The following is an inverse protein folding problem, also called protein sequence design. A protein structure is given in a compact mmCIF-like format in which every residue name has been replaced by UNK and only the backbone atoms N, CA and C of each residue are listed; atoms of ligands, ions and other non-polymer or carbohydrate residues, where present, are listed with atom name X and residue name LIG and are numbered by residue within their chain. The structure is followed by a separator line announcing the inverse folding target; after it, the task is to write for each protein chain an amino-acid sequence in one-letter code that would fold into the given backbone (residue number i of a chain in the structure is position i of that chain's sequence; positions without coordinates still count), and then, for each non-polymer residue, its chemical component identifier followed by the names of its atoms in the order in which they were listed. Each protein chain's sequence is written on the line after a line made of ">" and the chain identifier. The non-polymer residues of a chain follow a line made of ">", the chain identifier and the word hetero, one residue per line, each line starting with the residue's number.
data_IF_560997500374
#
_entry.id   IF_560997500374
#
_cell.length_a   1.000
_cell.length_b   1.000
_cell.length_c   1.000
_cell.angle_alpha   90.00
_cell.angle_beta   90.00
_cell.angle_gamma   90.00
#
_symmetry.space_group_name_H-M   'P 1'
#
loop_
_entity.id
_entity.type
_entity.pdbx_description
1 polymer ?
#
# COMPACT_ATOMS: atom_id res chain seq x y z
N UNK A 1 -11.77 19.53 29.19
CA UNK A 1 -10.53 18.26 29.40
C UNK A 1 -11.12 17.38 28.34
N UNK A 2 -10.79 16.74 27.19
CA UNK A 2 -10.78 15.54 26.05
C UNK A 2 -11.34 14.47 26.69
N UNK A 3 -12.24 14.15 26.69
CA UNK A 3 -12.76 12.46 27.56
C UNK A 3 -12.84 11.39 26.26
N UNK A 4 -12.18 10.43 26.45
CA UNK A 4 -12.35 9.49 25.11
C UNK A 4 -13.98 8.77 25.20
N UNK A 5 -13.80 8.27 24.77
CA UNK A 5 -15.75 7.71 24.36
C UNK A 5 -14.96 6.67 23.72
N UNK A 6 -15.98 5.45 23.28
CA UNK A 6 -16.76 4.33 22.97
C UNK A 6 -17.64 4.72 22.09
N UNK A 7 -18.33 5.52 22.12
CA UNK A 7 -19.69 6.22 21.54
C UNK A 7 -18.74 6.41 19.92
N UNK A 8 -18.40 5.90 19.39
CA UNK A 8 -18.10 6.05 17.46
C UNK A 8 -19.04 6.27 16.75
N UNK A 9 -20.38 5.76 16.85
CA UNK A 9 -21.46 6.70 16.35
C UNK A 9 -21.56 7.48 16.00
N UNK A 10 -21.73 8.30 17.18
CA UNK A 10 -22.29 10.03 17.60
C UNK A 10 -20.88 10.96 17.12
N UNK A 11 -19.69 10.03 17.48
CA UNK A 11 -18.16 11.07 16.80
C UNK A 11 -17.81 10.99 15.54
N UNK A 12 -18.42 9.89 14.71
CA UNK A 12 -18.66 9.92 13.16
C UNK A 12 -19.84 10.56 12.82
N UNK A 13 -20.63 10.55 13.43
CA UNK A 13 -22.07 11.94 12.72
C UNK A 13 -21.77 13.17 13.06
N UNK A 14 -21.31 13.48 14.29
CA UNK A 14 -20.65 15.02 14.31
C UNK A 14 -20.04 15.50 13.31
N UNK A 15 -18.87 14.64 12.68
CA UNK A 15 -17.86 14.60 11.65
C UNK A 15 -18.69 15.02 10.48
N UNK A 16 -19.34 13.81 10.38
CA UNK A 16 -20.12 14.23 9.01
C UNK A 16 -21.29 15.01 8.76
N UNK A 17 -21.80 15.56 9.90
CA UNK A 17 -22.43 17.08 10.05
C UNK A 17 -21.87 18.33 9.85
N UNK A 18 -20.90 17.91 10.51
CA UNK A 18 -19.64 19.24 10.31
C UNK A 18 -19.06 19.07 8.45
N UNK A 19 -18.96 18.29 8.06
CA UNK A 19 -18.51 18.20 6.21
C UNK A 19 -19.73 18.67 5.96
N UNK A 20 -20.93 18.01 5.74
CA UNK A 20 -22.08 18.77 5.07
C UNK A 20 -22.52 20.29 5.25
N UNK A 21 -22.28 20.86 6.55
CA UNK A 21 -22.43 22.31 6.60
C UNK A 21 -21.24 22.95 5.78
N UNK A 22 -20.12 22.46 5.87
CA UNK A 22 -19.68 23.63 5.23
C UNK A 22 -18.96 23.18 3.49
N UNK A 23 -20.16 22.28 3.03
CA UNK A 23 -20.15 21.73 1.74
C UNK A 23 -21.09 22.59 1.05
N UNK A 24 -22.26 22.28 1.92
CA UNK A 24 -23.82 22.91 1.24
C UNK A 24 -24.67 22.07 0.81
N UNK A 25 -25.57 22.06 0.50
CA UNK A 25 -26.65 20.66 0.61
C UNK A 25 -26.62 19.99 -0.70
N UNK A 26 -25.51 20.10 -1.63
CA UNK A 26 -25.44 19.25 -2.70
C UNK A 26 -24.16 18.58 -2.43
N UNK A 27 -23.86 17.17 -2.58
CA UNK A 27 -23.07 16.31 -3.31
C UNK A 27 -22.89 14.94 -2.85
N UNK A 28 -23.26 14.16 -3.66
CA UNK A 28 -22.87 12.77 -3.41
C UNK A 28 -21.22 12.74 -3.63
N UNK A 29 -20.65 12.68 -2.81
CA UNK A 29 -19.15 12.45 -2.92
C UNK A 29 -18.88 11.11 -2.49
N UNK A 30 -18.82 9.95 -2.87
CA UNK A 30 -18.23 8.57 -2.24
C UNK A 30 -16.70 8.89 -1.78
N UNK A 31 -16.00 9.26 -2.04
CA UNK A 31 -14.31 9.98 -1.28
C UNK A 31 -14.23 10.37 0.29
N UNK A 32 -15.20 11.09 0.77
CA UNK A 32 -14.88 11.35 2.16
C UNK A 32 -15.18 11.17 3.16
N UNK A 33 -16.08 10.28 2.91
CA UNK A 33 -16.91 9.37 4.19
C UNK A 33 -15.50 8.01 4.18
N UNK A 34 -14.45 7.84 3.48
CA UNK A 34 -13.37 6.82 3.29
C UNK A 34 -12.50 7.38 3.74
N UNK A 35 -12.40 8.87 3.94
CA UNK A 35 -11.15 9.69 4.45
C UNK A 35 -11.48 9.89 5.64
N UNK A 36 -12.36 10.22 6.02
CA UNK A 36 -13.00 10.63 7.43
C UNK A 36 -13.48 9.75 8.33
N UNK A 37 -13.88 8.47 8.01
CA UNK A 37 -14.93 7.50 8.71
C UNK A 37 -14.03 6.44 8.84
N UNK A 38 -12.91 6.24 8.82
CA UNK A 38 -12.07 5.16 9.17
C UNK A 38 -12.62 4.24 10.25
N UNK A 39 -13.12 3.29 9.44
CA UNK A 39 -13.99 2.75 9.82
C UNK A 39 -13.74 1.76 11.16
N UNK A 40 -14.57 2.03 12.31
CA UNK A 40 -13.67 1.92 13.88
C UNK A 40 -13.49 0.38 14.06
N UNK A 41 -12.35 0.46 13.82
CA UNK A 41 -11.27 -1.36 13.69
C UNK A 41 -10.77 -1.22 14.65
N UNK A 42 -10.14 -2.57 15.04
CA UNK A 42 -8.63 -2.30 16.10
C UNK A 42 -7.73 -1.55 15.97
N UNK A 43 -7.98 -0.61 17.14
CA UNK A 43 -7.01 0.53 17.32
C UNK A 43 -7.43 1.71 17.14
N UNK A 44 -8.80 2.09 16.80
CA UNK A 44 -9.11 3.46 16.43
C UNK A 44 -9.05 3.98 18.11
N UNK A 45 -9.04 5.32 18.52
CA UNK A 45 -9.35 5.48 19.60
C UNK A 45 -10.39 7.20 19.40
N UNK A 46 -10.97 7.52 19.83
CA UNK A 46 -11.98 8.31 19.80
C UNK A 46 -11.88 9.59 20.81
N UNK A 47 -11.60 11.12 20.76
CA UNK A 47 -12.21 11.73 21.93
C UNK A 47 -12.93 12.67 21.88
N UNK A 48 -13.43 12.99 22.71
CA UNK A 48 -14.83 14.24 22.80
C UNK A 48 -14.51 15.39 23.38
N UNK A 49 -14.71 16.33 23.33
CA UNK A 49 -14.76 17.89 23.81
C UNK A 49 -15.93 18.61 24.00
N UNK A 50 -15.98 18.72 25.38
CA UNK A 50 -17.50 19.97 25.52
C UNK A 50 -17.86 19.57 27.30
N UNK A 51 -18.90 20.08 27.61
CA UNK A 51 -19.67 19.64 28.88
C UNK A 51 -20.62 19.60 28.93
N UNK A 52 -21.79 20.15 28.34
CA UNK A 52 -22.94 19.71 28.21
C UNK A 52 -23.70 19.27 27.00
N UNK A 53 -22.30 19.72 25.97
CA UNK A 53 -23.11 19.97 24.21
C UNK A 53 -21.49 19.02 23.70
N UNK A 54 -21.75 18.32 22.78
CA UNK A 54 -20.26 18.12 22.43
C UNK A 54 -20.04 18.81 21.25
N UNK A 55 -18.96 19.62 21.79
CA UNK A 55 -18.35 20.65 21.02
C UNK A 55 -17.11 20.53 20.09
N UNK A 56 -16.36 19.02 19.90
CA UNK A 56 -15.65 18.96 19.28
C UNK A 56 -15.16 17.04 19.60
N UNK A 57 -14.67 16.48 18.53
CA UNK A 57 -14.32 15.57 18.28
C UNK A 57 -12.92 15.09 17.81
N UNK A 58 -12.27 14.11 17.69
CA UNK A 58 -10.76 13.91 17.44
C UNK A 58 -10.80 12.49 17.41
N UNK A 59 -10.87 12.00 16.25
CA UNK A 59 -10.62 10.17 15.89
C UNK A 59 -9.38 9.89 15.47
N UNK A 60 -8.21 9.09 16.51
CA UNK A 60 -6.94 8.48 16.01
C UNK A 60 -7.23 7.15 15.45
N UNK A 61 -6.60 7.08 14.27
CA UNK A 61 -6.41 5.76 13.64
C UNK A 61 -4.98 5.61 12.96
N UNK A 62 -4.96 4.19 12.88
CA UNK A 62 -3.45 3.88 12.10
C UNK A 62 -3.42 4.52 11.02
N UNK A 63 -2.22 5.82 10.02
CA UNK A 63 -1.97 5.63 9.15
C UNK A 63 -1.42 4.99 8.53
N UNK A 64 -2.01 4.64 7.06
CA UNK A 64 -1.33 3.23 6.14
C UNK A 64 -0.99 4.02 4.80
N UNK A 65 -1.18 5.04 4.27
CA UNK A 65 -1.55 5.92 3.21
C UNK A 65 -0.44 6.85 3.01
N UNK A 66 0.28 7.58 4.31
CA UNK A 66 1.04 8.92 4.46
C UNK A 66 2.16 7.91 5.38
N UNK A 67 3.05 8.92 5.08
CA UNK A 67 4.72 8.84 6.16
C UNK A 67 4.23 9.55 7.71
N UNK A 68 2.84 8.43 8.19
CA UNK A 68 2.57 9.07 9.33
C UNK A 68 2.21 7.97 10.25
N UNK A 69 2.11 8.50 11.47
CA UNK A 69 2.17 7.06 12.10
C UNK A 69 0.62 7.12 12.73
N UNK A 70 -0.14 7.91 12.57
CA UNK A 70 -1.40 8.46 12.91
C UNK A 70 -2.05 8.92 11.88
N UNK A 71 -3.16 8.80 11.65
CA UNK A 71 -4.46 9.97 10.70
C UNK A 71 -5.16 10.40 12.23
N UNK A 72 -5.30 11.65 12.16
CA UNK A 72 -6.10 12.54 13.06
C UNK A 72 -7.18 12.98 12.43
N UNK A 73 -8.54 12.36 12.51
CA UNK A 73 -9.67 13.12 11.84
C UNK A 73 -10.43 14.26 12.58
N UNK A 74 -10.58 15.53 12.88
CA UNK A 74 -10.61 16.23 14.05
C UNK A 74 -12.06 17.51 13.38
N UNK A 75 -12.94 17.58 14.67
CA UNK A 75 -13.35 18.71 14.21
C UNK A 75 -13.89 18.94 15.72
N UNK A 76 -14.15 20.43 15.75
CA UNK A 76 -14.54 21.03 16.50
C UNK A 76 -15.51 22.31 16.37
N UNK A 77 -16.27 23.17 17.19
CA UNK A 77 -17.11 24.04 16.96
C UNK A 77 -16.33 25.26 17.44
N UNK A 78 -15.74 25.51 18.03
CA UNK A 78 -14.88 26.49 19.05
C UNK A 78 -13.21 26.40 19.10
N UNK A 79 -12.49 27.08 19.18
CA UNK A 79 -10.81 27.35 19.60
C UNK A 79 -10.90 26.45 20.69
N UNK A 80 -11.23 26.69 21.68
CA UNK A 80 -10.96 26.17 23.36
C UNK A 80 -10.97 24.58 23.00
N UNK A 81 -12.34 24.19 22.67
CA UNK A 81 -12.38 22.32 22.21
C UNK A 81 -11.56 21.68 21.12
N UNK A 82 -10.95 22.40 19.95
CA UNK A 82 -10.07 21.92 19.28
C UNK A 82 -8.71 21.82 20.59
N UNK A 83 -8.19 23.01 21.08
CA UNK A 83 -7.18 22.87 22.08
C UNK A 83 -7.18 21.73 22.78
N UNK A 84 -8.26 21.48 23.66
CA UNK A 84 -8.48 20.19 24.28
C UNK A 84 -8.24 18.63 23.89
N UNK A 85 -8.63 18.81 21.91
CA UNK A 85 -8.52 17.59 21.69
C UNK A 85 -7.14 17.56 21.09
N UNK A 86 -6.44 18.60 20.81
CA UNK A 86 -5.16 18.38 20.00
C UNK A 86 -3.86 17.90 21.60
N UNK A 87 -4.53 18.49 22.65
CA UNK A 87 -3.60 18.11 23.73
C UNK A 87 -3.56 16.84 24.24
N UNK A 88 -4.37 15.61 23.42
CA UNK A 88 -5.06 14.50 23.82
C UNK A 88 -3.79 13.61 22.38
N UNK A 89 -3.14 14.41 21.39
CA UNK A 89 -2.23 13.77 20.66
C UNK A 89 -0.79 13.28 21.26
N UNK A 90 -0.24 11.73 20.64
CA UNK A 90 0.70 11.29 21.30
C UNK A 90 1.74 12.17 20.97
N UNK A 91 3.01 12.66 21.71
CA UNK A 91 4.37 12.76 21.36
C UNK A 91 4.70 11.74 20.86
N UNK A 92 5.32 12.49 19.86
CA UNK A 92 7.22 12.08 19.00
C UNK A 92 6.65 11.34 18.08
N UNK A 93 5.12 11.38 17.72
CA UNK A 93 4.63 10.24 16.81
C UNK A 93 4.37 11.44 14.79
N UNK A 94 4.75 11.00 14.04
CA UNK A 94 3.95 11.92 13.02
C UNK A 94 2.45 11.40 12.82
N UNK A 95 1.88 12.77 12.44
CA UNK A 95 0.10 12.89 12.47
C UNK A 95 0.02 12.95 10.98
N UNK A 96 -1.16 12.26 10.00
CA UNK A 96 -1.84 12.95 9.66
C UNK A 96 -2.98 13.71 10.01
N UNK A 97 -2.94 15.22 10.35
CA UNK A 97 -4.29 15.73 10.73
C UNK A 97 -5.38 15.99 9.55
N UNK A 98 -6.72 15.66 9.66
CA UNK A 98 -7.68 15.98 8.93
C UNK A 98 -8.33 17.47 9.38
N UNK A 99 -8.18 18.08 9.20
CA UNK A 99 -9.35 18.99 9.95
C UNK A 99 -10.45 19.89 9.03
N UNK A 100 -11.78 20.02 9.82
CA UNK A 100 -13.11 20.38 9.01
C UNK A 100 -13.70 21.87 9.40
N UNK A 101 -13.69 22.91 9.08
CA UNK A 101 -14.16 24.01 9.02
C UNK A 101 -12.81 25.03 9.07
N UNK A 102 -13.20 26.20 9.68
CA UNK A 102 -12.14 27.74 9.29
C UNK A 102 -11.56 27.58 10.30
N UNK A 103 -10.70 26.75 10.60
CA UNK A 103 -9.62 26.61 11.35
C UNK A 103 -8.34 26.85 10.21
N UNK A 104 -8.02 28.25 10.68
CA UNK A 104 -6.67 28.94 10.08
C UNK A 104 -5.63 27.58 10.37
N UNK A 105 -4.72 27.68 9.36
CA UNK A 105 -3.14 27.11 9.22
C UNK A 105 -3.05 27.68 10.20
N UNK A 106 -2.52 28.92 10.52
CA UNK A 106 -1.73 29.15 11.82
C UNK A 106 -1.95 28.52 13.51
N UNK A 107 -3.27 27.76 13.45
CA UNK A 107 -4.11 27.94 14.93
C UNK A 107 -3.18 25.93 14.73
N UNK A 108 -3.40 24.95 13.94
CA UNK A 108 -2.72 24.27 14.06
C UNK A 108 -1.12 24.05 13.72
N UNK A 109 -0.70 25.20 13.11
CA UNK A 109 0.68 25.66 13.24
C UNK A 109 1.39 25.91 14.78
N UNK A 110 0.68 26.53 15.57
CA UNK A 110 0.81 26.93 16.88
C UNK A 110 1.18 25.36 17.30
N UNK A 111 0.37 24.14 17.38
CA UNK A 111 0.61 23.20 18.44
C UNK A 111 1.51 22.18 17.82
N UNK A 112 1.16 21.68 16.48
CA UNK A 112 1.99 21.14 15.24
C UNK A 112 3.48 21.55 14.54
N UNK A 113 3.97 20.93 14.79
CA UNK A 113 5.33 21.30 13.89
C UNK A 113 5.59 20.35 12.94
N UNK A 114 5.38 21.29 11.33
CA UNK A 114 5.18 20.67 10.25
C UNK A 114 4.56 21.42 9.10
N UNK A 115 3.96 20.81 7.99
CA UNK A 115 3.48 21.79 6.90
C UNK A 115 1.64 21.41 6.29
N UNK A 116 1.55 22.11 5.70
CA UNK A 116 -0.04 21.88 4.82
C UNK A 116 0.63 20.94 3.88
N UNK A 117 -0.08 20.04 3.07
CA UNK A 117 0.28 18.71 2.74
C UNK A 117 -1.27 18.92 1.40
N UNK A 118 -0.92 19.03 -0.07
CA UNK A 118 -1.59 19.26 -1.00
C UNK A 118 -2.36 18.13 -1.15
N UNK A 119 -3.51 17.69 -0.57
CA UNK A 119 -4.57 16.40 -0.57
C UNK A 119 -5.66 16.74 -2.19
N UNK A 120 -5.65 16.80 -3.30
CA UNK A 120 -6.75 17.00 -3.82
C UNK A 120 -8.20 16.48 -3.06
N UNK A 121 -8.34 15.35 -2.86
CA UNK A 121 -9.36 14.89 -2.77
C UNK A 121 -10.28 15.78 -1.30
N UNK A 122 -9.02 15.72 -0.19
CA UNK A 122 -9.27 16.75 0.95
C UNK A 122 -9.94 18.19 0.33
N UNK A 123 -8.96 18.78 -0.05
CA UNK A 123 -9.27 20.39 -0.42
C UNK A 123 -10.56 20.25 -1.52
N UNK A 124 -11.11 19.10 -2.87
CA UNK A 124 -12.23 19.21 -3.06
C UNK A 124 -13.43 19.41 -2.31
N UNK A 125 -13.11 18.91 -0.84
CA UNK A 125 -13.93 18.39 0.20
C UNK A 125 -14.38 19.76 1.02
N UNK A 126 -13.30 20.95 0.86
CA UNK A 126 -12.73 21.95 1.96
C UNK A 126 -12.46 21.92 3.16
N UNK A 127 -11.53 20.48 3.26
CA UNK A 127 -10.89 19.58 4.63
C UNK A 127 -9.14 20.32 4.28
N UNK A 128 -8.67 20.73 5.40
CA UNK A 128 -7.30 20.81 5.14
C UNK A 128 -6.65 19.46 5.84
N UNK A 129 -5.64 19.22 5.43
CA UNK A 129 -4.45 18.37 5.86
C UNK A 129 -3.33 19.20 6.16
N UNK A 130 -2.84 18.25 7.39
CA UNK A 130 -1.48 18.75 7.72
C UNK A 130 -1.16 17.71 8.33
N UNK A 131 0.53 17.30 7.73
CA UNK A 131 1.48 16.72 8.41
C UNK A 131 2.03 16.84 9.35
N UNK A 132 2.82 16.50 10.49
CA UNK A 132 3.21 17.46 11.25
C UNK A 132 3.69 15.98 12.79
N UNK A 133 4.63 16.63 13.76
CA UNK A 133 4.46 16.23 14.95
C UNK A 133 3.70 17.51 16.29
N UNK A 134 3.49 16.64 17.12
CA UNK A 134 3.12 17.37 18.29
C UNK A 134 4.25 18.36 18.45
N UNK A 135 4.21 19.66 18.64
CA UNK A 135 5.32 20.89 19.01
C UNK A 135 6.22 20.49 20.19
N UNK A 136 7.25 20.27 20.43
CA UNK A 136 8.31 20.30 21.32
C UNK A 136 8.34 18.60 21.72
N UNK A 137 8.02 17.83 21.10
CA UNK A 137 8.01 16.27 20.98
C UNK A 137 9.15 15.39 20.41
N UNK A 138 9.96 16.31 19.90
CA UNK A 138 10.43 15.98 18.36
C UNK A 138 11.34 16.81 17.51
N UNK A 139 11.68 16.30 16.60
CA UNK A 139 11.81 16.71 14.93
C UNK A 139 11.22 15.99 14.13
N UNK A 140 10.53 15.85 13.41
CA UNK A 140 9.76 15.28 11.99
C UNK A 140 10.55 14.99 11.35
N UNK A 141 10.70 13.32 11.02
CA UNK A 141 11.59 13.32 10.04
C UNK A 141 11.47 13.48 8.73
N UNK A 142 12.21 12.98 7.63
CA UNK A 142 12.32 13.65 6.65
C UNK A 142 10.70 12.62 5.69
N UNK A 143 9.40 13.40 5.87
CA UNK A 143 8.58 12.42 5.57
C UNK A 143 7.96 13.21 4.21
N UNK A 144 7.62 11.94 3.10
CA UNK A 144 7.16 12.44 2.01
C UNK A 144 5.58 12.59 1.50
N UNK A 145 5.52 14.40 1.78
CA UNK A 145 4.17 14.55 1.45
C UNK A 145 3.73 14.23 0.66
N UNK A 146 4.15 13.42 -0.82
CA UNK A 146 3.63 13.02 -1.81
C UNK A 146 3.85 11.79 -2.03
N UNK A 147 3.95 10.75 -1.08
CA UNK A 147 4.16 9.46 -1.11
C UNK A 147 2.92 8.95 -2.03
N UNK A 148 1.69 9.20 -1.71
CA UNK A 148 0.28 9.20 -2.56
C UNK A 148 0.87 9.83 -4.11
N UNK A 149 1.58 10.07 -4.30
CA UNK A 149 1.66 10.80 -6.09
C UNK A 149 2.24 9.91 -6.80
N UNK A 150 3.04 8.68 -6.39
CA UNK A 150 3.92 8.30 -7.09
C UNK A 150 3.65 5.87 -6.70
N UNK A 151 2.49 6.05 -6.13
CA UNK A 151 2.45 4.91 -5.71
C UNK A 151 2.94 4.16 -4.60
N UNK A 152 4.54 4.68 -5.10
CA UNK A 152 5.44 4.02 -3.87
C UNK A 152 5.05 3.98 -2.40
N UNK A 153 4.78 2.93 -1.51
CA UNK A 153 5.08 3.53 -0.34
C UNK A 153 6.40 4.02 0.20
N UNK A 154 6.17 5.39 0.82
CA UNK A 154 6.72 5.54 1.96
C UNK A 154 6.85 4.60 2.97
N UNK A 155 7.83 4.54 3.78
CA UNK A 155 8.31 3.79 4.79
C UNK A 155 6.84 3.87 5.93
N UNK A 156 5.71 2.61 5.58
CA UNK A 156 4.69 2.79 6.50
C UNK A 156 4.77 2.82 7.78
N UNK A 157 4.38 3.67 8.45
CA UNK A 157 5.18 3.32 10.00
C UNK A 157 4.07 2.16 10.64
N UNK A 158 4.63 1.72 11.85
CA UNK A 158 4.66 0.02 12.11
C UNK A 158 3.18 0.24 13.03
N UNK A 159 2.09 -0.20 13.11
CA UNK A 159 1.38 -0.37 13.87
C UNK A 159 1.99 -0.14 15.40
N UNK A 160 1.62 0.52 16.29
CA UNK A 160 2.58 0.97 17.16
C UNK A 160 1.91 0.38 18.30
N UNK A 161 3.10 -0.38 19.25
CA UNK A 161 2.56 -1.43 20.47
C UNK A 161 3.72 -2.34 20.79
N UNK A 162 4.74 -2.80 20.04
CA UNK A 162 5.55 -4.13 20.23
C UNK A 162 7.22 -3.64 20.38
N UNK A 163 7.65 -3.46 21.63
CA UNK A 163 8.81 -2.79 21.78
C UNK A 163 10.13 -3.82 20.79
N UNK A 164 11.26 -2.65 20.76
CA UNK A 164 12.41 -3.07 19.92
C UNK A 164 12.82 -3.58 20.54
N UNK A 165 12.73 -5.07 20.98
CA UNK A 165 13.85 -5.68 21.18
C UNK A 165 13.91 -7.35 20.95
N UNK A 166 15.07 -7.89 20.78
CA UNK A 166 15.43 -9.00 20.78
C UNK A 166 15.17 -10.22 21.48
N UNK A 167 14.53 -10.83 21.06
CA UNK A 167 13.00 -11.97 21.84
C UNK A 167 14.29 -13.24 21.70
N UNK A 168 13.75 -14.32 22.42
CA UNK A 168 14.39 -15.73 22.19
C UNK A 168 12.70 -16.51 22.36
N UNK A 169 12.25 -17.30 21.47
CA UNK A 169 11.37 -17.93 21.21
C UNK A 169 11.24 -18.93 22.21
N UNK A 170 9.93 -19.19 22.96
CA UNK A 170 9.75 -20.14 24.71
C UNK A 170 9.42 -21.44 23.79
N UNK A 171 9.23 -21.89 22.78
CA UNK A 171 8.86 -22.86 22.10
C UNK A 171 8.15 -23.19 20.84
N UNK A 172 7.21 -24.01 20.52
CA UNK A 172 6.06 -23.69 19.04
C UNK A 172 4.55 -23.29 19.58
N UNK A 173 4.93 -23.03 20.66
CA UNK A 173 3.22 -22.23 21.28
C UNK A 173 3.97 -20.61 21.35
N UNK A 174 4.91 -20.28 20.93
CA UNK A 174 5.10 -18.66 21.18
C UNK A 174 4.59 -18.21 20.48
N UNK A 175 3.47 -16.73 20.82
CA UNK A 175 3.04 -16.52 19.86
C UNK A 175 3.06 -15.68 18.71
N UNK A 176 4.41 -15.50 18.50
CA UNK A 176 4.80 -15.04 17.19
C UNK A 176 5.32 -16.29 16.65
N UNK A 177 5.46 -17.73 16.75
CA UNK A 177 5.05 -18.81 15.77
C UNK A 177 4.24 -19.31 15.90
N UNK A 178 3.37 -18.93 15.93
CA UNK A 178 1.78 -19.15 16.27
C UNK A 178 1.48 -18.23 14.62
N UNK A 179 1.65 -16.83 15.19
CA UNK A 179 1.09 -15.79 13.58
C UNK A 179 1.98 -16.38 12.75
N UNK A 180 3.48 -17.13 12.41
CA UNK A 180 4.52 -17.16 11.12
C UNK A 180 3.37 -18.09 10.64
N UNK A 181 2.61 -19.11 11.34
CA UNK A 181 1.95 -20.46 11.04
C UNK A 181 0.95 -20.18 10.46
N UNK A 182 -0.06 -18.86 10.79
CA UNK A 182 -1.26 -18.44 10.76
C UNK A 182 -1.25 -17.75 9.11
N UNK A 183 0.16 -17.75 8.69
CA UNK A 183 0.31 -16.36 7.67
C UNK A 183 0.74 -17.72 6.32
N UNK A 184 1.11 -18.72 7.03
CA UNK A 184 1.28 -19.98 5.94
C UNK A 184 0.36 -20.40 5.68
N UNK A 185 -1.18 -19.86 5.55
CA UNK A 185 -2.16 -20.10 5.09
C UNK A 185 -2.60 -19.27 4.37
N UNK A 186 -3.87 -19.72 3.42
CA UNK A 186 -4.16 -18.43 2.54
C UNK A 186 -5.36 -17.37 3.42
N UNK A 187 -6.02 -18.18 4.24
CA UNK A 187 -6.86 -17.51 5.04
C UNK A 187 -6.31 -16.90 6.08
N UNK A 188 -4.91 -17.26 6.38
CA UNK A 188 -4.16 -16.09 7.66
C UNK A 188 -4.15 -15.52 6.71
N UNK A 189 -3.68 -15.15 5.92
CA UNK A 189 -2.86 -13.87 4.45
C UNK A 189 -3.92 -12.87 4.35
N UNK A 190 -4.63 -13.49 3.78
CA UNK A 190 -6.09 -12.51 3.67
C UNK A 190 -6.86 -12.23 4.63
N UNK A 191 -6.51 -12.85 5.60
CA UNK A 191 -7.38 -12.10 6.54
C UNK A 191 -7.21 -11.08 7.60
N UNK A 192 -5.37 -11.07 7.38
CA UNK A 192 -4.91 -10.26 8.31
C UNK A 192 -3.23 -9.16 7.50
N UNK A 193 -4.24 -9.26 6.00
CA UNK A 193 -3.35 -8.44 4.93
C UNK A 193 -1.83 -8.46 5.71
N UNK A 194 -1.12 -9.70 5.43
CA UNK A 194 0.23 -9.67 5.96
C UNK A 194 0.73 -11.25 4.95
N UNK A 195 2.12 -10.99 4.94
CA UNK A 195 3.04 -11.89 4.24
C UNK A 195 4.01 -12.30 4.34
N UNK A 196 4.68 -13.52 4.23
CA UNK A 196 5.83 -14.24 4.94
C UNK A 196 6.96 -13.59 3.88
N UNK A 197 7.92 -13.21 3.93
CA UNK A 197 9.43 -12.97 3.33
C UNK A 197 10.31 -14.08 3.51
N UNK A 198 10.41 -14.61 3.22
CA UNK A 198 11.62 -15.93 3.52
C UNK A 198 13.08 -16.01 2.75
N UNK A 199 14.25 -15.60 3.85
CA UNK A 199 15.34 -15.84 3.21
C UNK A 199 15.75 -14.51 3.54
N UNK A 200 17.63 -14.60 3.22
CA UNK A 200 18.27 -12.84 3.52
C UNK A 200 17.90 -11.75 2.78
N UNK A 201 17.90 -12.10 1.47
CA UNK A 201 17.75 -11.03 0.23
C UNK A 201 16.28 -10.33 0.29
N UNK A 202 15.06 -10.89 0.73
CA UNK A 202 13.96 -10.68 1.02
C UNK A 202 13.75 -9.40 1.86
N UNK A 203 14.32 -10.36 3.15
CA UNK A 203 14.09 -10.01 4.40
C UNK A 203 14.85 -8.13 4.81
N UNK A 204 16.03 -8.49 3.84
CA UNK A 204 17.37 -7.56 3.77
C UNK A 204 16.46 -6.15 2.45
N UNK A 205 15.79 -6.53 1.83
CA UNK A 205 15.18 -5.75 1.04
C UNK A 205 14.29 -5.06 1.99
N UNK A 206 13.31 -5.66 2.21
CA UNK A 206 12.29 -4.95 3.04
C UNK A 206 12.55 -4.38 4.30
N UNK A 207 13.50 -4.42 4.85
CA UNK A 207 14.24 -3.54 5.86
C UNK A 207 14.86 -2.24 5.23
N UNK A 208 15.61 -2.74 4.37
CA UNK A 208 15.66 -1.16 3.19
C UNK A 208 14.93 -0.68 2.96
N UNK A 209 14.10 -1.19 2.17
CA UNK A 209 12.78 -0.61 1.53
C UNK A 209 12.16 0.39 2.44
N UNK A 210 12.29 -0.03 3.93
CA UNK A 210 11.35 0.35 5.00
C UNK A 210 9.87 -0.02 4.74
N UNK A 211 9.60 -1.07 4.33
CA UNK A 211 8.10 -1.91 4.61
C UNK A 211 7.65 -2.38 5.96
N UNK A 212 6.35 -2.19 6.23
CA UNK A 212 5.97 -2.51 7.40
C UNK A 212 6.39 -3.66 8.06
N UNK A 213 7.63 -3.85 8.24
CA UNK A 213 8.02 -5.44 8.58
C UNK A 213 7.15 -5.18 10.54
N UNK A 214 6.39 -6.19 10.68
CA UNK A 214 6.29 -6.11 12.02
C UNK A 214 6.94 -7.07 12.63
N UNK A 215 7.71 -8.30 12.34
CA UNK A 215 8.30 -9.34 13.18
C UNK A 215 9.32 -9.93 12.02
N UNK A 216 10.90 -9.91 12.65
CA UNK A 216 11.93 -10.70 12.15
C UNK A 216 11.69 -12.32 13.06
N UNK A 217 12.06 -13.45 12.32
CA UNK A 217 12.49 -14.12 12.97
C UNK A 217 14.04 -14.78 12.67
N UNK A 218 14.92 -15.43 12.95
CA UNK A 218 16.06 -15.50 12.47
C UNK A 218 16.87 -16.58 13.10
N UNK A 219 17.77 -17.37 12.55
CA UNK A 219 18.78 -18.37 13.69
C UNK A 219 20.01 -17.75 13.81
N UNK A 220 20.16 -18.47 15.40
CA UNK A 220 21.71 -18.06 15.97
C UNK A 220 22.57 -18.72 14.60
N UNK A 221 22.72 -19.19 13.87
CA UNK A 221 23.63 -19.19 12.81
C UNK A 221 23.67 -18.26 11.32
N UNK A 222 22.56 -17.58 11.50
CA UNK A 222 22.87 -16.44 10.46
C UNK A 222 22.89 -15.10 11.38
N UNK A 223 22.60 -15.16 12.47
CA UNK A 223 23.19 -14.00 13.46
C UNK A 223 24.52 -13.99 13.35
N UNK A 224 24.91 -14.90 13.27
CA UNK A 224 26.68 -15.16 13.66
C UNK A 224 27.55 -14.97 12.58
N UNK A 225 26.55 -14.50 10.83
CA UNK A 225 27.27 -14.31 10.05
C UNK A 225 27.39 -12.34 10.00
N UNK A 226 28.42 -12.19 9.10
CA UNK A 226 28.28 -10.51 9.02
C UNK A 226 27.24 -9.80 8.21
N UNK A 227 26.67 -10.47 7.36
CA UNK A 227 25.41 -10.37 6.40
C UNK A 227 24.31 -9.99 7.69
N UNK A 228 23.94 -10.86 8.60
CA UNK A 228 23.06 -11.51 9.56
C UNK A 228 22.84 -10.04 10.53
N UNK A 229 24.51 -10.03 11.18
CA UNK A 229 24.77 -9.08 12.04
C UNK A 229 24.12 -7.97 12.15
N UNK A 230 24.45 -7.47 10.75
CA UNK A 230 24.16 -6.24 9.77
C UNK A 230 22.64 -5.83 9.91
N UNK A 231 21.87 -6.68 9.03
CA UNK A 231 20.67 -6.66 8.78
C UNK A 231 20.09 -6.74 10.18
N UNK A 232 20.03 -7.10 11.27
CA UNK A 232 19.50 -7.59 12.31
C UNK A 232 19.61 -6.19 13.56
N UNK A 233 20.65 -5.32 12.90
CA UNK A 233 21.29 -4.09 13.78
C UNK A 233 20.19 -3.22 12.71
N UNK A 234 20.35 -3.09 11.47
CA UNK A 234 19.23 -2.01 11.10
C UNK A 234 18.02 -2.33 10.89
N UNK A 235 17.51 -3.77 11.43
CA UNK A 235 15.98 -3.61 12.16
C UNK A 235 15.66 -3.04 12.99
N UNK A 236 16.62 -3.55 14.26
CA UNK A 236 16.58 -2.88 15.59
C UNK A 236 16.64 -1.69 15.47
N UNK A 237 17.53 -0.72 14.83
CA UNK A 237 17.97 0.81 14.29
C UNK A 237 16.16 1.62 14.29
N UNK A 238 15.53 0.57 13.27
CA UNK A 238 14.51 1.02 13.01
C UNK A 238 13.32 0.07 13.71
N UNK A 239 13.23 -0.04 14.71
CA UNK A 239 12.70 0.05 15.73
C UNK A 239 11.90 -1.77 15.36
N UNK A 240 12.45 -2.49 14.56
CA UNK A 240 11.68 -3.68 13.52
C UNK A 240 11.95 -4.83 14.98
N UNK A 241 10.95 -5.46 15.34
CA UNK A 241 11.77 -6.71 16.38
C UNK A 241 12.25 -8.08 16.12
N UNK A 242 13.10 -8.14 15.97
CA UNK A 242 13.81 -9.46 16.04
C UNK A 242 13.52 -10.35 16.94
N UNK A 243 12.88 -11.74 17.31
CA UNK A 243 13.11 -13.33 17.69
C UNK A 243 13.88 -14.16 16.98
N UNK A 244 14.79 -14.59 18.00
CA UNK A 244 15.66 -15.55 17.91
C UNK A 244 14.79 -17.07 17.91
N UNK A 245 15.19 -18.14 17.29
CA UNK A 245 14.40 -19.26 16.70
C UNK A 245 15.34 -19.94 16.15
N UNK A 246 15.33 -21.37 17.09
CA UNK A 246 16.23 -22.75 16.49
C UNK A 246 15.94 -22.96 15.24
N UNK A 247 16.78 -23.89 14.48
CA UNK A 247 16.04 -24.49 13.07
C UNK A 247 14.74 -25.53 13.10
N UNK A 248 14.94 -25.64 14.10
CA UNK A 248 13.69 -26.70 14.04
C UNK A 248 12.53 -25.97 14.29
N UNK A 249 12.74 -24.95 15.39
CA UNK A 249 11.28 -24.27 14.91
C UNK A 249 11.08 -23.49 14.03
N UNK A 250 11.79 -22.84 13.25
CA UNK A 250 11.76 -22.14 12.14
C UNK A 250 11.37 -22.93 10.91
N UNK A 251 12.22 -24.12 10.75
CA UNK A 251 11.34 -25.43 10.07
C UNK A 251 10.16 -25.81 10.58
N UNK A 252 9.20 -25.81 11.04
CA UNK A 252 7.93 -25.58 11.77
C UNK A 252 6.64 -24.96 11.51
N UNK A 253 7.62 -23.16 10.81
CA UNK A 253 6.49 -22.81 10.32
C UNK A 253 6.48 -22.06 9.20
N UNK A 254 7.86 -22.82 8.62
CA UNK A 254 8.07 -22.31 7.14
C UNK A 254 7.96 -23.59 6.29
N UNK A 255 7.50 -23.17 5.34
CA UNK A 255 7.23 -24.69 4.80
C UNK A 255 8.31 -24.95 3.22
N UNK A 256 9.26 -23.94 2.61
CA UNK A 256 10.79 -23.99 2.10
C UNK A 256 11.34 -24.78 2.44
N UNK A 257 12.15 -25.52 1.43
CA UNK A 257 12.94 -26.19 1.96
C UNK A 257 14.10 -25.89 0.77
N UNK A 258 15.53 -25.53 1.19
CA UNK A 258 15.78 -25.87 2.65
C UNK A 258 15.43 -24.96 3.72
N UNK A 259 15.20 -25.27 5.02
CA UNK A 259 14.79 -24.34 5.89
C UNK A 259 15.54 -23.30 5.58
N UNK A 260 14.92 -21.44 5.65
CA UNK A 260 15.13 -20.78 5.52
C UNK A 260 15.89 -19.63 7.45
N UNK A 261 16.75 -19.20 7.25
CA UNK A 261 17.70 -18.67 8.78
C UNK A 261 17.42 -17.47 8.50
N UNK A 262 16.62 -16.98 7.93
CA UNK A 262 15.66 -15.97 8.54
C UNK A 262 14.28 -15.63 7.58
N UNK A 263 13.30 -14.86 8.28
CA UNK A 263 11.69 -14.71 7.89
C UNK A 263 11.51 -13.50 8.48
N UNK A 264 10.38 -12.86 7.53
CA UNK A 264 10.08 -11.45 8.37
C UNK A 264 8.59 -11.64 7.77
N UNK A 265 7.58 -11.41 8.66
CA UNK A 265 6.09 -10.61 8.58
C UNK A 265 5.77 -9.30 8.37
N UNK A 266 5.23 -9.44 6.79
CA UNK A 266 5.20 -8.05 6.24
C UNK A 266 3.83 -7.53 6.21
N UNK A 267 3.41 -6.01 6.83
CA UNK A 267 1.74 -5.78 6.55
C UNK A 267 1.63 -5.50 4.66
N UNK A 268 0.74 -5.75 4.40
CA UNK A 268 0.76 -5.50 3.03
C UNK A 268 -0.80 -5.53 2.41
N UNK A 269 -1.69 -4.78 2.25
CA UNK A 269 -3.10 -4.78 1.58
C UNK A 269 -2.78 -4.85 0.53
N UNK A 270 -3.45 -5.43 -0.50
CA UNK A 270 -4.12 -5.32 -1.81
C UNK A 270 -5.46 -3.79 -1.77
N UNK A 271 -5.51 -2.84 -2.50
CA UNK A 271 -5.89 -1.71 -2.68
C UNK A 271 -6.90 -1.96 -3.34
N UNK A 272 -8.14 -0.83 -3.02
CA UNK A 272 -9.23 -0.72 -4.25
C UNK A 272 -9.01 -0.05 -5.75
N UNK A 273 -8.83 -0.40 -6.84
CA UNK A 273 -8.54 0.27 -7.79
C UNK A 273 -9.22 1.41 -8.19
N UNK A 274 -10.16 1.78 -7.52
CA UNK A 274 -10.79 3.70 -7.62
C UNK A 274 -9.85 4.26 -6.61
N UNK A 275 -9.02 3.55 -5.92
CA UNK A 275 -7.92 4.28 -4.69
C UNK A 275 -6.90 4.46 -5.57
N UNK A 276 -6.62 4.37 -7.09
CA UNK A 276 -5.19 4.75 -7.70
C UNK A 276 -5.46 6.23 -8.16
N UNK A 277 -4.20 6.62 -7.74
CA UNK A 277 -4.11 8.38 -8.19
C UNK A 277 -3.71 8.17 -9.85
N UNK A 278 -3.84 8.42 -10.94
CA UNK A 278 -3.40 8.26 -12.41
C UNK A 278 -3.15 9.86 -12.91
N UNK A 279 -2.10 10.03 -13.81
CA UNK A 279 -1.57 11.15 -14.30
C UNK A 279 -1.66 10.79 -15.95
N UNK A 280 -1.57 11.87 -16.87
CA UNK A 280 -0.87 11.94 -18.11
C UNK A 280 0.19 11.32 -18.43
N UNK A 281 1.32 10.58 -17.61
CA UNK A 281 2.48 10.04 -17.58
C UNK A 281 2.05 8.74 -17.18
N UNK A 282 0.71 8.41 -16.57
CA UNK A 282 1.08 7.06 -16.05
C UNK A 282 1.22 5.80 -16.65
N UNK A 283 1.81 4.25 -16.36
CA UNK A 283 1.78 3.42 -16.89
C UNK A 283 1.76 2.47 -16.31
N UNK A 284 0.58 1.52 -16.45
CA UNK A 284 -0.02 0.19 -15.67
C UNK A 284 0.09 -0.83 -16.35
N UNK A 285 -0.05 -2.06 -15.58
CA UNK A 285 0.06 -3.35 -15.80
C UNK A 285 -1.14 -4.05 -15.61
N UNK A 286 -2.01 -4.03 -16.11
CA UNK A 286 -3.20 -4.93 -15.97
C UNK A 286 -3.10 -6.31 -15.79
N UNK A 287 -3.41 -7.11 -15.04
CA UNK A 287 -3.27 -9.21 -14.82
C UNK A 287 -4.50 -9.68 -14.65
N UNK A 288 -5.22 -10.25 -15.79
CA UNK A 288 -6.08 -10.83 -15.78
C UNK A 288 -6.16 -12.65 -15.39
N UNK A 289 -6.69 -12.61 -14.14
CA UNK A 289 -6.59 -14.00 -13.74
C UNK A 289 -5.14 -15.11 -14.45
N UNK A 290 -4.35 -14.49 -13.99
CA UNK A 290 -2.64 -15.31 -13.91
C UNK A 290 -2.79 -16.25 -12.74
N UNK A 291 -3.07 -17.56 -13.40
CA UNK A 291 -3.23 -18.46 -12.32
C UNK A 291 -1.93 -19.48 -11.32
N UNK A 292 -0.68 -18.81 -12.10
CA UNK A 292 0.20 -19.61 -11.28
C UNK A 292 0.64 -18.30 -10.81
N UNK A 293 1.30 -18.58 -9.24
CA UNK A 293 1.67 -17.68 -8.70
C UNK A 293 3.40 -17.82 -8.77
N UNK A 294 4.14 -18.31 -9.10
CA UNK A 294 5.53 -18.38 -9.61
C UNK A 294 5.31 -17.41 -10.82
N UNK A 295 4.75 -17.73 -12.06
CA UNK A 295 4.31 -16.75 -13.14
C UNK A 295 4.26 -15.53 -12.77
N UNK A 296 2.78 -14.92 -11.62
CA UNK A 296 2.66 -14.27 -11.14
C UNK A 296 4.07 -13.03 -10.69
N UNK A 297 4.64 -13.75 -9.51
CA UNK A 297 6.02 -13.16 -9.15
C UNK A 297 7.15 -13.09 -9.96
N UNK A 298 7.10 -13.53 -11.54
CA UNK A 298 7.92 -13.01 -12.46
C UNK A 298 7.30 -11.87 -12.77
N UNK A 299 5.93 -11.62 -13.20
CA UNK A 299 5.30 -10.27 -13.75
C UNK A 299 5.97 -9.24 -13.04
N UNK A 300 5.21 -9.37 -11.27
CA UNK A 300 5.37 -8.15 -10.73
C UNK A 300 7.21 -7.64 -10.87
N UNK A 301 8.09 -8.40 -10.46
CA UNK A 301 9.20 -8.44 -10.91
C UNK A 301 9.49 -7.73 -11.95
N UNK A 302 8.80 -7.93 -13.29
CA UNK A 302 9.50 -7.33 -13.95
C UNK A 302 8.73 -5.73 -13.78
N UNK A 303 7.93 -5.81 -13.91
CA UNK A 303 6.38 -4.63 -13.59
C UNK A 303 7.49 -3.30 -12.75
N UNK A 304 7.86 -4.16 -11.51
CA UNK A 304 8.50 -3.17 -10.53
C UNK A 304 9.72 -2.92 -11.04
N UNK A 305 10.37 -3.89 -12.17
CA UNK A 305 11.75 -2.82 -12.69
C UNK A 305 11.56 -2.71 -13.98
N UNK A 306 10.40 -2.42 -14.84
CA UNK A 306 10.16 -1.28 -15.31
C UNK A 306 9.57 0.03 -15.42
N UNK A 307 9.44 -0.14 -14.22
CA UNK A 307 8.97 1.14 -13.46
C UNK A 307 7.20 1.34 -13.66
N UNK A 308 6.82 0.34 -14.00
CA UNK A 308 5.63 0.93 -14.01
C UNK A 308 4.61 1.46 -12.57
N UNK A 309 3.72 2.03 -12.60
CA UNK A 309 3.25 3.43 -11.54
C UNK A 309 2.51 2.28 -10.49
N UNK A 310 1.59 1.13 -11.52
CA UNK A 310 0.96 0.12 -10.03
C UNK A 310 0.54 -1.15 -11.13
N UNK A 311 0.13 -2.13 -10.60
CA UNK A 311 -0.87 -3.20 -11.25
C UNK A 311 -1.57 -3.73 -10.85
N UNK A 312 -2.25 -3.77 -11.20
CA UNK A 312 -4.48 -3.89 -11.16
C UNK A 312 -4.19 -5.24 -11.75
N UNK A 313 -4.83 -6.43 -10.50
CA UNK A 313 -5.05 -7.55 -10.77
C UNK A 313 -6.83 -7.73 -11.07
N UNK A 314 -7.08 -8.14 -12.44
CA UNK A 314 -8.29 -8.33 -11.83
C UNK A 314 -8.36 -9.75 -11.87
N UNK A 315 -10.38 -10.88 -11.88
CA UNK A 315 -10.69 -11.92 -12.24
C UNK A 315 -9.92 -12.64 -11.37
N UNK A 316 -10.22 -13.86 -10.83
CA UNK A 316 -9.72 -14.95 -10.33
C UNK A 316 -8.42 -15.16 -10.63
N UNK A 317 -7.21 -14.94 -9.38
CA UNK A 317 -5.67 -15.37 -10.12
C UNK A 317 -5.30 -15.95 -9.37
N UNK A 318 -3.65 -16.28 -9.09
CA UNK A 318 -2.69 -16.59 -7.93
C UNK A 318 -2.74 -15.06 -7.01
N UNK A 319 -2.74 -15.21 -5.82
CA UNK A 319 -2.20 -14.35 -4.78
C UNK A 319 -1.22 -14.05 -4.58
N UNK A 320 -1.01 -12.24 -5.06
CA UNK A 320 0.36 -11.94 -5.10
C UNK A 320 1.03 -12.41 -4.02
N UNK A 321 0.69 -12.74 -2.74
CA UNK A 321 0.95 -12.85 -1.24
C UNK A 321 1.26 -14.36 -1.12
N UNK A 322 1.37 -14.89 -2.11
CA UNK A 322 1.73 -16.44 -1.97
C UNK A 322 2.93 -16.35 -1.98
N UNK A 323 3.34 -17.63 -1.01
CA UNK A 323 5.11 -17.77 -0.94
C UNK A 323 5.62 -17.98 -2.42
N UNK A 324 5.54 -18.53 -3.17
CA UNK A 324 5.83 -18.75 -4.42
C UNK A 324 6.17 -17.40 -5.45
N UNK A 325 5.10 -16.83 -5.26
CA UNK A 325 4.94 -15.05 -6.00
C UNK A 325 6.07 -14.27 -5.27
N UNK A 326 5.56 -14.38 -3.89
CA UNK A 326 6.75 -13.30 -3.08
C UNK A 326 8.42 -13.51 -3.24
N UNK A 327 8.41 -14.90 -3.55
CA UNK A 327 9.68 -15.31 -3.85
C UNK A 327 10.09 -15.26 -5.39
N UNK A 328 9.46 -15.64 -6.30
CA UNK A 328 9.53 -14.69 -7.36
C UNK A 328 9.84 -13.96 -7.85
N UNK A 329 9.30 -12.93 -7.58
CA UNK A 329 9.01 -11.27 -6.97
C UNK A 329 10.27 -10.79 -6.85
N UNK A 330 11.08 -11.62 -5.80
CA UNK A 330 12.36 -10.62 -5.53
C UNK A 330 12.17 -9.53 -4.78
N UNK A 331 11.20 -9.37 -4.05
CA UNK A 331 11.29 -8.25 -3.23
C UNK A 331 10.28 -7.07 -3.99
N UNK A 332 9.95 -6.89 -5.09
CA UNK A 332 8.51 -6.52 -5.91
C UNK A 332 7.15 -6.24 -5.34
N UNK A 333 6.89 -7.37 -4.78
CA UNK A 333 5.18 -7.53 -3.78
C UNK A 333 5.33 -6.60 -3.03
N UNK A 334 6.35 -6.04 -2.42
CA UNK A 334 6.11 -5.01 -1.27
C UNK A 334 6.72 -3.26 -1.29
N UNK A 335 7.40 -3.57 -2.97
CA UNK A 335 7.58 -2.19 -3.50
C UNK A 335 7.08 -1.13 -4.42
N UNK A 336 6.25 -2.60 -5.61
CA UNK A 336 4.91 -2.45 -6.33
C UNK A 336 3.94 -2.21 -6.04
N UNK A 337 3.27 -1.28 -6.37
CA UNK A 337 1.58 -1.05 -5.46
C UNK A 337 0.46 -1.64 -6.27
N UNK A 338 0.21 -2.93 -5.52
CA UNK A 338 -0.92 -3.66 -6.08
C UNK A 338 -2.40 -2.98 -5.73
N UNK A 339 -3.23 -3.42 -6.51
CA UNK A 339 -4.49 -2.72 -6.60
C UNK A 339 -5.28 -4.51 -7.50
N UNK A 340 -6.61 -4.05 -6.66
CA UNK A 340 -7.49 -5.09 -7.66
C UNK A 340 -9.05 -4.20 -7.69
N UNK A 341 -9.43 -4.60 -8.97
CA UNK A 341 -10.89 -4.40 -9.36
C UNK A 341 -11.68 -5.52 -8.94
N UNK A 342 -12.98 -5.29 -8.15
CA UNK A 342 -13.80 -6.17 -8.60
C UNK A 342 -14.91 -6.18 -9.40
N UNK A 343 -14.75 -4.75 -10.04
CA UNK A 343 -15.53 -4.14 -11.38
C UNK A 343 -14.95 -3.94 -12.31
N UNK A 344 -14.35 -4.95 -13.04
CA UNK A 344 -12.89 -4.48 -13.83
C UNK A 344 -13.79 -3.80 -15.26
N UNK A 345 -14.76 -3.87 -15.37
CA UNK A 345 -15.66 -3.24 -16.32
C UNK A 345 -15.58 -1.75 -16.00
N UNK A 346 -15.80 -0.91 -15.18
CA UNK A 346 -15.96 0.01 -14.45
C UNK A 346 -14.99 0.53 -14.85
N UNK A 347 -13.80 -0.05 -13.99
CA UNK A 347 -12.15 0.51 -13.82
C UNK A 347 -12.09 0.94 -15.35
N UNK A 348 -11.77 -0.38 -15.82
CA UNK A 348 -11.22 -0.36 -17.81
C UNK A 348 -11.93 1.32 -18.41
N UNK A 349 -13.66 1.31 -18.32
CA UNK A 349 -14.21 2.47 -19.00
C UNK A 349 -13.82 3.54 -18.06
N UNK A 350 -13.44 3.43 -17.01
CA UNK A 350 -12.78 5.24 -16.17
C UNK A 350 -11.52 5.38 -16.74
N UNK A 351 -10.67 4.29 -17.07
CA UNK A 351 -9.36 4.43 -17.50
C UNK A 351 -9.55 5.32 -19.52
N UNK A 352 -10.52 4.26 -20.14
CA UNK A 352 -10.52 4.85 -21.18
C UNK A 352 -10.93 6.15 -21.27
N UNK A 353 -11.92 6.70 -20.36
CA UNK A 353 -12.63 7.71 -20.48
C UNK A 353 -11.42 8.95 -20.04
N UNK A 354 -10.28 8.62 -19.03
CA UNK A 354 -9.34 9.12 -18.91
C UNK A 354 -7.82 9.28 -19.99
N UNK A 355 -8.47 8.88 -20.88
CA UNK A 355 -7.66 8.78 -22.29
C UNK A 355 -6.48 7.94 -22.48
N UNK A 356 -6.83 6.97 -21.31
CA UNK A 356 -5.77 5.48 -21.29
C UNK A 356 -5.48 4.97 -22.73
N UNK A 357 -4.36 4.79 -23.26
CA UNK A 357 -4.29 3.67 -24.35
C UNK A 357 -4.28 2.12 -23.85
N UNK A 358 -5.63 1.76 -23.77
CA UNK A 358 -5.74 0.39 -23.20
C UNK A 358 -4.97 -0.81 -24.21
N UNK A 359 -4.01 -1.48 -23.73
CA UNK A 359 -3.73 -2.44 -24.99
C UNK A 359 -3.63 -4.11 -24.77
N UNK A 360 -4.57 -4.49 -25.13
CA UNK A 360 -4.86 -5.90 -24.39
C UNK A 360 -3.84 -6.85 -25.82
N UNK A 361 -2.82 -7.90 -25.02
CA UNK A 361 -1.67 -8.30 -25.16
C UNK A 361 -2.23 -9.64 -25.99
N UNK A 362 -2.59 -10.28 -26.80
CA UNK A 362 -2.97 -11.31 -27.47
C UNK A 362 -2.68 -12.01 -28.87
N UNK A 363 -2.38 -12.83 -29.07
CA UNK A 363 -1.81 -13.80 -30.59
C UNK A 363 -2.99 -13.53 -31.52
N UNK A 364 -3.69 -13.11 -31.40
CA UNK A 364 -4.61 -12.94 -31.97
C UNK A 364 -4.92 -11.59 -32.67
N UNK A 365 -4.12 -10.41 -32.12
CA UNK A 365 -4.36 -9.25 -32.62
C UNK A 365 -3.19 -8.85 -34.09
N UNK A 366 -4.57 -8.12 -34.66
CA UNK A 366 -3.33 -7.71 -36.05
C UNK A 366 -2.37 -6.67 -35.88
N UNK A 367 -2.04 -6.14 -34.47
CA UNK A 367 -0.66 -5.44 -34.68
C UNK A 367 -0.21 -5.89 -34.12
N UNK A 368 1.40 -5.64 -34.89
CA UNK A 368 2.46 -6.00 -34.09
C UNK A 368 2.68 -5.09 -32.82
N UNK A 369 3.27 -5.24 -31.81
CA UNK A 369 3.59 -4.52 -30.87
C UNK A 369 4.62 -3.49 -31.02
N UNK A 370 5.94 -3.44 -32.03
CA UNK A 370 6.42 -2.71 -32.19
C UNK A 370 5.95 -1.68 -33.58
N UNK A 371 4.94 -1.78 -34.41
CA UNK A 371 4.40 -1.18 -35.34
C UNK A 371 3.12 -0.47 -34.23
N UNK A 372 2.57 -0.71 -33.41
CA UNK A 372 1.66 0.11 -32.90
C UNK A 372 2.07 1.41 -32.36
N UNK A 373 0.64 2.17 -32.38
CA UNK A 373 1.14 3.52 -31.86
C UNK A 373 1.16 3.57 -29.93
N UNK A 374 1.75 3.80 -29.37
CA UNK A 374 1.87 3.32 -27.97
C UNK A 374 1.94 4.87 -27.04
N UNK A 375 0.94 5.73 -26.84
CA UNK A 375 1.23 6.87 -26.07
C UNK A 375 0.59 6.82 -24.65
N UNK A 376 1.07 7.58 -23.57
CA UNK A 376 1.32 7.64 -22.27
C UNK A 376 -0.34 8.75 -22.38
N UNK A 377 -1.08 8.56 -21.14
CA UNK A 377 -0.94 7.71 -20.18
C UNK A 377 -1.62 5.68 -20.63
N UNK A 378 -0.68 4.88 -20.51
CA UNK A 378 -0.85 3.64 -20.89
C UNK A 378 -1.10 2.54 -19.89
N UNK A 379 -2.08 1.66 -20.45
CA UNK A 379 -2.44 0.60 -19.77
C UNK A 379 -1.85 -0.99 -20.88
N UNK A 380 -0.93 -1.97 -19.96
CA UNK A 380 -1.00 -3.54 -21.18
C UNK A 380 -1.77 -4.15 -20.24
N UNK A 381 -2.93 -4.67 -20.53
CA UNK A 381 -3.58 -6.18 -19.75
C UNK A 381 -2.95 -7.03 -20.50
N UNK A 382 -2.80 -8.01 -19.99
CA UNK A 382 -1.95 -9.96 -19.88
C UNK A 382 -2.86 -10.28 -19.48
N UNK A 383 -3.33 -11.52 -20.03
CA UNK A 383 -4.36 -12.52 -19.46
C UNK A 383 -3.36 -14.32 -18.70
N UNK A 384 -4.25 -15.03 -18.70
CA UNK A 384 -4.07 -16.52 -17.82
C UNK A 384 -3.32 -17.17 -19.02
N UNK A 385 -2.69 -17.88 -18.49
CA UNK A 385 -1.53 -19.17 -19.35
C UNK A 385 -2.10 -19.73 -20.00
N UNK A 386 -3.18 -19.97 -19.82
CA UNK A 386 -3.99 -21.03 -20.79
C UNK A 386 -5.25 -20.14 -21.54
N UNK A 387 -5.81 -19.85 -21.01
CA UNK A 387 -6.84 -19.19 -21.26
C UNK A 387 -7.13 -17.88 -22.14
N UNK A 388 -5.71 -16.86 -21.88
CA UNK A 388 -5.85 -15.57 -22.55
C UNK A 388 -6.53 -14.66 -21.50
N UNK A 389 -6.29 -13.53 -22.22
CA UNK A 389 -7.25 -12.55 -21.58
C UNK A 389 -8.80 -12.91 -21.83
N UNK A 390 -9.42 -12.82 -20.61
CA UNK A 390 -11.53 -12.64 -21.32
C UNK A 390 -11.56 -11.97 -22.76
N UNK A 391 -12.34 -11.98 -22.75
CA UNK A 391 -12.99 -11.72 -24.62
C UNK A 391 -14.00 -10.30 -24.01
N UNK A 392 -14.34 -10.50 -22.70
CA UNK A 392 -15.13 -9.01 -22.32
C UNK A 392 -14.34 -8.21 -21.57
N UNK A 393 -13.06 -8.47 -21.57
CA UNK A 393 -11.77 -7.38 -21.07
C UNK A 393 -10.96 -7.12 -22.24
N UNK A 394 -10.83 -8.30 -23.36
CA UNK A 394 -10.30 -7.93 -24.86
C UNK A 394 -11.31 -6.71 -25.47
N UNK A 395 -12.57 -7.09 -25.32
CA UNK A 395 -13.71 -6.06 -26.06
C UNK A 395 -13.78 -4.40 -25.16
N UNK A 396 -12.78 -4.26 -24.24
CA UNK A 396 -12.80 -2.85 -23.56
C UNK A 396 -11.71 -2.19 -23.38
N UNK A 397 -10.52 -3.15 -24.05
CA UNK A 397 -9.12 -2.44 -24.66
C UNK A 397 -9.12 -1.69 -26.03
N UNK A 398 -8.64 -0.40 -25.29
CA UNK A 398 -8.91 0.61 -26.64
C UNK A 398 -8.03 0.08 -28.09
N UNK A 399 -6.73 -0.95 -27.42
CA UNK A 399 -6.24 -1.63 -28.83
C UNK A 399 -6.00 -2.44 -28.50
N UNK A 400 -5.33 -3.91 -29.72
CA UNK A 400 -4.72 -4.70 -29.07
C UNK A 400 -3.41 -5.19 -30.04
N UNK A 401 -2.96 -5.80 -29.07
CA UNK A 401 -1.32 -6.41 -29.90
C UNK A 401 -0.74 -7.48 -29.81
N UNK A 402 0.56 -7.89 -30.80
CA UNK A 402 0.88 -9.43 -30.63
C UNK A 402 2.45 -9.04 -30.32
N UNK A 403 3.05 -9.85 -29.78
CA UNK A 403 4.31 -10.02 -29.79
C UNK A 403 4.73 -11.14 -30.88
N UNK A 404 5.63 -10.68 -31.88
CA UNK A 404 5.47 -11.16 -33.21
C UNK A 404 6.17 -12.72 -33.22
N UNK A 405 5.90 -13.73 -33.08
CA UNK A 405 6.41 -15.13 -33.19
C UNK A 405 7.16 -15.85 -34.44
N UNK A 406 8.06 -16.61 -34.00
CA UNK A 406 8.47 -17.56 -35.26
C UNK A 406 7.06 -18.24 -35.66
N UNK A 407 7.48 -19.11 -37.35
CA UNK A 407 6.08 -20.18 -37.71
C UNK A 407 6.63 -21.26 -36.66
N UNK A 408 5.30 -20.87 -36.30
CA UNK A 408 4.36 -22.79 -35.58
C UNK A 408 4.31 -22.40 -33.92
N UNK A 409 4.80 -21.01 -32.98
CA UNK A 409 4.84 -20.81 -32.14
C UNK A 409 3.39 -20.02 -31.63
N UNK A 410 2.35 -20.30 -30.79
CA UNK A 410 1.54 -19.66 -30.40
C UNK A 410 1.40 -18.60 -28.97
N UNK A 411 2.21 -18.68 -28.29
CA UNK A 411 2.56 -17.88 -26.93
C UNK A 411 3.76 -18.32 -26.10
N UNK A 412 3.91 -17.22 -25.28
CA UNK A 412 5.22 -16.93 -24.91
C UNK A 412 4.77 -17.25 -23.15
N UNK A 413 5.78 -17.70 -21.76
CA UNK A 413 5.56 -17.65 -20.82
C UNK A 413 5.06 -16.11 -20.22
N UNK A 414 3.85 -15.71 -19.69
CA UNK A 414 3.36 -14.70 -19.37
C UNK A 414 4.16 -13.29 -18.86
N UNK A 415 5.04 -14.44 -17.88
CA UNK A 415 6.37 -13.21 -17.35
C UNK A 415 7.36 -12.89 -18.24
N UNK A 416 7.58 -13.75 -19.42
CA UNK A 416 8.68 -13.19 -20.62
C UNK A 416 7.50 -12.05 -21.46
N UNK A 417 6.15 -12.42 -21.97
CA UNK A 417 5.55 -11.48 -22.31
C UNK A 417 5.28 -10.13 -21.97
N UNK A 418 5.12 -10.15 -20.57
CA UNK A 418 4.88 -8.72 -19.67
C UNK A 418 6.40 -7.68 -19.81
N UNK A 419 7.86 -8.81 -19.74
CA UNK A 419 8.87 -8.49 -20.24
C UNK A 419 8.73 -7.22 -21.39
N UNK A 420 9.04 -8.01 -22.73
CA UNK A 420 8.48 -7.17 -23.85
C UNK A 420 7.60 -6.15 -23.84
N UNK A 421 6.34 -6.40 -23.48
CA UNK A 421 5.65 -5.68 -23.34
C UNK A 421 5.92 -3.85 -22.45
N UNK A 422 6.27 -4.24 -21.41
CA UNK A 422 6.79 -3.26 -20.56
C UNK A 422 8.10 -2.67 -21.01
N UNK A 423 9.12 -3.43 -21.37
CA UNK A 423 10.18 -2.72 -21.67
C UNK A 423 10.03 -1.61 -23.31
N UNK A 424 8.97 -2.14 -24.11
CA UNK A 424 8.77 -1.40 -24.95
C UNK A 424 8.71 -0.14 -24.62
N UNK A 425 7.56 -0.17 -23.81
CA UNK A 425 7.30 1.34 -23.10
C UNK A 425 8.23 1.65 -22.51
N UNK A 426 9.32 1.34 -22.10
CA UNK A 426 10.78 2.15 -21.71
C UNK A 426 11.22 2.37 -22.57
N UNK A 427 11.94 1.82 -23.90
CA UNK A 427 12.65 2.07 -24.84
C UNK A 427 11.76 3.34 -25.23
N UNK A 428 10.48 2.95 -25.70
CA UNK A 428 9.91 4.64 -26.06
C UNK A 428 9.89 5.99 -25.33
N UNK A 429 9.95 5.53 -24.04
CA UNK A 429 10.17 6.44 -22.77
C UNK A 429 11.74 7.49 -23.58
N UNK A 430 12.67 6.35 -23.29
CA UNK A 430 14.06 6.92 -23.47
C UNK A 430 14.26 7.57 -25.10
N UNK A 431 13.30 7.25 -25.74
CA UNK A 431 13.83 7.80 -27.18
C UNK A 431 13.26 9.13 -27.00
N UNK A 432 12.03 9.42 -26.20
CA UNK A 432 11.28 10.67 -26.24
C UNK A 432 11.86 11.89 -25.42
N UNK A 433 12.87 11.11 -24.04
CA UNK A 433 13.82 11.82 -23.05
C UNK A 433 15.30 12.27 -24.17
N UNK A 434 15.20 11.71 -25.11
CA UNK A 434 16.78 11.89 -25.49
C UNK A 434 16.69 12.54 -27.01
N UNK A 435 14.98 12.60 -27.28
CA UNK A 435 15.37 13.55 -28.34
C UNK A 435 14.42 15.07 -28.01
N UNK A 436 14.71 15.59 -26.61
CA UNK A 436 14.12 16.52 -26.03
C UNK A 436 15.16 17.19 -25.26
#
# INVERSE_FOLDING_TARGET
>A
MATETDDYAAAARFLRERVQAEQGADTSAAALPTLLAGEPGPGCRVFTSGWNELAGVMILAPETHYDAALRVSLAATHERALRDLLLALPPGQPLLVLAVGAWTQPALAEILEGQAVPLPEAAAAGVQAYLGIKRGSGRLAAVDPEAFRHGRRGPAARPSGLPAEETVAAGKKDPVLVEFRDLGSLKGRLGQSRFVAEGPLLVDRAVRDGLPVLQILFTPGFAARPEGADLLRRALGAGIPCCRVSEGLMGSVTTTRPVPVVAAAIFTAIRDAAQLHLTERSALLIVDGVGNPNNLGMVLRTADAAGVEAVVLIGEGASPFHKECVRASRGAVGRLPLFGSADAEAFLRGLAARGFHILGATARAAHDLYAATIERPAAFVIGNETEGIREEILALCTDRVRIPMAPGQSSLNVGVAAGILLYELVRRQRERNGSA
#
